data_IF_758148817662
#
_entry.id   IF_758148817662
#
_cell.length_a   1.000
_cell.length_b   1.000
_cell.length_c   1.000
_cell.angle_alpha   90.00
_cell.angle_beta   90.00
_cell.angle_gamma   90.00
#
_symmetry.space_group_name_H-M   'P 1'
#
loop_
_entity.id
_entity.type
_entity.pdbx_description
1 polymer ?
#
# COMPACT_ATOMS: atom_id res chain seq x y z
N UNK A 1 -16.39 11.13 5.86
CA UNK A 1 -16.50 11.65 4.21
C UNK A 1 -15.46 10.45 3.84
N UNK A 2 -16.26 9.89 2.52
CA UNK A 2 -15.35 9.73 1.18
C UNK A 2 -15.39 10.51 0.36
N UNK A 3 -14.67 11.40 -0.46
CA UNK A 3 -14.30 11.74 -1.76
C UNK A 3 -14.82 10.58 -2.99
N UNK A 4 -14.89 10.68 -3.77
CA UNK A 4 -15.57 9.42 -4.79
C UNK A 4 -14.67 10.57 -5.78
N UNK A 5 -14.65 9.27 -7.01
CA UNK A 5 -13.83 9.99 -8.19
C UNK A 5 -14.54 11.50 -8.94
N UNK A 6 -13.94 12.08 -9.12
CA UNK A 6 -14.54 13.39 -9.76
C UNK A 6 -14.41 14.36 -8.58
N UNK A 7 -13.91 14.67 -7.45
CA UNK A 7 -13.73 15.48 -6.74
C UNK A 7 -12.46 16.96 -8.14
N UNK A 8 -12.93 18.15 -7.48
CA UNK A 8 -12.37 19.34 -8.20
C UNK A 8 -10.91 19.53 -8.50
N UNK A 9 -9.97 19.55 -9.49
CA UNK A 9 -9.15 19.48 -9.48
C UNK A 9 -8.17 20.12 -8.62
N UNK A 10 -8.57 21.84 -7.75
CA UNK A 10 -8.24 22.04 -7.35
C UNK A 10 -8.64 21.77 -5.92
N UNK A 11 -8.89 20.56 -5.21
CA UNK A 11 -9.00 20.27 -4.05
C UNK A 11 -8.06 18.91 -4.32
N UNK A 12 -7.10 19.17 -3.58
CA UNK A 12 -5.66 17.53 -3.29
C UNK A 12 -6.31 17.20 -2.19
N UNK A 13 -5.67 16.11 -2.25
CA UNK A 13 -5.49 15.22 -1.11
C UNK A 13 -5.25 15.60 0.25
N UNK A 14 -5.27 15.67 1.25
CA UNK A 14 -4.84 16.30 2.31
C UNK A 14 -4.40 18.22 2.16
N UNK A 15 -4.61 18.51 1.44
CA UNK A 15 -4.64 19.70 1.15
C UNK A 15 -5.43 20.78 2.12
N UNK A 16 -5.34 22.25 2.01
CA UNK A 16 -5.98 23.03 3.03
C UNK A 16 -7.31 23.21 2.47
N UNK A 17 -7.64 23.31 1.14
CA UNK A 17 -9.07 22.97 0.91
C UNK A 17 -10.01 21.20 1.28
N UNK A 18 -9.30 20.73 1.36
CA UNK A 18 -9.72 19.23 1.62
C UNK A 18 -10.07 19.31 3.44
N UNK A 19 -8.83 19.93 3.88
CA UNK A 19 -9.48 19.62 5.25
C UNK A 19 -10.04 20.76 5.75
N UNK A 20 -10.19 22.12 5.30
CA UNK A 20 -11.39 22.78 5.29
C UNK A 20 -13.17 22.13 5.24
N UNK A 21 -12.96 21.40 4.33
CA UNK A 21 -14.27 20.34 4.25
C UNK A 21 -14.61 19.48 5.30
N UNK A 22 -13.11 18.69 6.06
CA UNK A 22 -13.21 17.73 7.01
C UNK A 22 -13.53 18.71 7.93
N UNK A 23 -12.66 19.70 8.67
CA UNK A 23 -12.92 20.40 10.02
C UNK A 23 -14.80 20.40 10.16
N UNK A 24 -15.37 21.24 9.08
CA UNK A 24 -16.75 21.55 9.03
C UNK A 24 -17.41 20.05 9.14
N UNK A 25 -17.13 19.21 8.26
CA UNK A 25 -17.85 17.89 8.90
C UNK A 25 -17.78 17.31 10.47
N UNK A 26 -16.06 17.58 10.81
CA UNK A 26 -16.17 16.80 12.30
C UNK A 26 -16.86 17.78 13.25
N UNK A 27 -17.05 18.89 12.92
CA UNK A 27 -17.22 20.03 13.91
C UNK A 27 -18.76 20.35 14.01
N UNK A 28 -19.84 20.37 12.89
CA UNK A 28 -21.06 19.94 12.89
C UNK A 28 -21.28 18.24 13.65
N UNK A 29 -20.50 17.72 13.25
CA UNK A 29 -20.85 16.21 14.18
C UNK A 29 -20.55 15.97 15.65
N UNK A 30 -19.98 16.92 16.22
CA UNK A 30 -19.35 17.41 17.36
C UNK A 30 -20.72 18.17 17.81
N UNK A 31 -21.22 18.80 16.89
CA UNK A 31 -22.50 19.94 17.28
C UNK A 31 -23.54 18.78 17.65
N UNK A 32 -23.51 17.76 16.98
CA UNK A 32 -24.60 16.75 16.87
C UNK A 32 -24.52 15.74 18.15
N UNK A 33 -23.73 15.43 18.64
CA UNK A 33 -23.34 14.29 19.31
C UNK A 33 -23.09 13.09 18.89
N UNK A 34 -22.89 13.46 17.11
CA UNK A 34 -22.33 12.05 16.37
C UNK A 34 -20.69 11.60 16.63
N UNK A 35 -20.46 10.57 16.02
CA UNK A 35 -19.43 9.96 16.22
C UNK A 35 -18.78 9.67 14.47
N UNK A 36 -17.56 10.10 14.26
CA UNK A 36 -17.09 9.97 13.15
C UNK A 36 -15.86 8.68 13.32
N UNK A 37 -16.08 8.00 12.25
CA UNK A 37 -14.55 7.05 12.15
C UNK A 37 -14.47 8.31 10.70
N UNK A 38 -13.07 8.16 11.12
CA UNK A 38 -11.84 8.82 9.41
C UNK A 38 -11.26 8.06 8.56
N UNK A 39 -11.24 8.38 7.21
CA UNK A 39 -10.66 7.44 6.19
C UNK A 39 -9.56 7.85 5.89
N UNK A 40 -8.39 6.72 6.18
CA UNK A 40 -6.99 6.95 6.00
C UNK A 40 -6.66 6.98 4.71
N UNK A 41 -7.56 7.09 3.68
CA UNK A 41 -7.12 7.17 2.22
C UNK A 41 -7.97 8.35 1.46
N UNK A 42 -7.48 8.60 0.02
CA UNK A 42 -8.01 9.63 -0.64
C UNK A 42 -9.24 8.67 -1.26
N UNK A 43 -8.68 7.73 -1.95
CA UNK A 43 -9.44 6.59 -2.52
C UNK A 43 -8.95 5.14 -1.91
N UNK A 44 -8.79 4.26 -2.84
CA UNK A 44 -8.81 2.34 -2.73
C UNK A 44 -8.02 2.27 -3.67
N UNK A 45 -7.38 1.03 -2.89
CA UNK A 45 -7.11 0.86 -1.92
C UNK A 45 -6.27 1.48 -0.57
N UNK A 46 -6.13 1.51 0.50
CA UNK A 46 -5.49 2.30 1.72
C UNK A 46 -4.40 1.39 1.57
N UNK A 47 -3.16 2.68 2.30
CA UNK A 47 -1.57 2.18 2.77
C UNK A 47 -1.37 3.49 1.67
N UNK A 48 -1.63 4.47 0.53
CA UNK A 48 -0.31 5.16 -0.10
C UNK A 48 -0.50 6.32 -0.12
N UNK A 49 -1.56 6.66 0.45
CA UNK A 49 -2.15 8.24 0.86
C UNK A 49 -2.28 9.10 -1.04
N UNK A 50 -3.14 8.06 -1.75
CA UNK A 50 -3.39 8.89 -3.10
C UNK A 50 -2.29 9.03 -3.89
N UNK A 51 -1.26 7.90 -3.69
CA UNK A 51 0.06 7.77 -4.39
C UNK A 51 1.05 8.74 -3.95
N UNK A 52 0.96 9.38 -2.59
CA UNK A 52 1.81 10.41 -2.22
C UNK A 52 2.95 9.79 -1.33
N UNK A 53 2.94 8.81 -0.53
CA UNK A 53 3.92 7.59 -0.17
C UNK A 53 5.35 7.66 -1.51
N UNK A 54 4.33 7.28 -2.80
CA UNK A 54 5.79 7.00 -3.57
C UNK A 54 5.69 8.11 -4.44
N UNK A 55 5.20 9.12 -4.86
CA UNK A 55 5.58 10.54 -5.44
C UNK A 55 6.89 10.99 -5.37
N UNK A 56 7.21 10.74 -4.15
CA UNK A 56 8.97 11.67 -4.48
C UNK A 56 9.62 11.01 -3.81
N UNK A 57 9.56 9.49 -3.54
CA UNK A 57 10.09 8.04 -3.16
C UNK A 57 9.94 7.20 -3.81
N UNK A 58 9.91 6.75 -5.33
CA UNK A 58 9.94 5.55 -6.07
C UNK A 58 10.58 4.10 -5.36
N UNK A 59 11.29 4.53 -4.62
CA UNK A 59 11.73 2.91 -3.52
C UNK A 59 10.54 2.47 -2.92
N UNK A 60 9.98 3.48 -2.64
CA UNK A 60 8.72 2.60 -1.26
C UNK A 60 7.21 2.30 -2.16
N UNK A 61 7.36 2.24 -3.86
CA UNK A 61 6.21 1.58 -4.58
C UNK A 61 6.36 0.05 -4.20
N UNK A 62 5.23 -0.59 -4.17
CA UNK A 62 5.35 -2.03 -4.34
C UNK A 62 5.81 -3.15 -5.11
N UNK A 63 6.52 -4.51 -4.58
CA UNK A 63 7.05 -5.44 -5.57
C UNK A 63 6.59 -6.23 -4.96
N UNK A 64 7.39 -7.21 -6.13
CA UNK A 64 6.83 -8.52 -6.37
C UNK A 64 7.90 -9.11 -6.94
N UNK A 65 7.89 -11.14 -6.97
CA UNK A 65 8.72 -11.56 -7.85
C UNK A 65 7.70 -12.03 -9.13
N UNK A 66 8.65 -11.93 -10.15
CA UNK A 66 7.76 -12.44 -11.19
C UNK A 66 8.93 -13.55 -11.73
N UNK A 67 8.50 -14.38 -12.95
CA UNK A 67 9.42 -15.25 -13.59
C UNK A 67 9.28 -14.62 -14.81
N UNK A 68 10.46 -14.84 -15.62
CA UNK A 68 10.93 -13.76 -17.00
C UNK A 68 11.80 -14.22 -17.69
N UNK A 69 11.74 -14.41 -19.13
CA UNK A 69 12.87 -14.65 -20.08
C UNK A 69 13.62 -13.25 -19.99
N UNK A 70 13.42 -11.97 -19.72
CA UNK A 70 14.32 -10.84 -19.64
C UNK A 70 14.41 -10.06 -18.57
N UNK A 71 15.44 -9.91 -17.61
CA UNK A 71 16.03 -9.09 -16.51
C UNK A 71 15.64 -8.36 -17.28
N UNK A 72 15.54 -6.94 -16.48
CA UNK A 72 15.76 -5.31 -16.88
C UNK A 72 16.26 -4.94 -15.79
N UNK A 73 17.04 -3.64 -16.33
CA UNK A 73 17.69 -2.92 -15.53
C UNK A 73 16.78 -2.25 -14.31
N UNK A 74 17.52 -2.57 -12.70
CA UNK A 74 17.00 -2.63 -11.83
C UNK A 74 16.03 -3.88 -11.45
N UNK A 75 16.33 -4.88 -11.74
CA UNK A 75 15.26 -5.99 -11.34
C UNK A 75 16.65 -6.72 -10.04
N UNK A 76 16.15 -7.08 -9.05
CA UNK A 76 16.94 -7.94 -8.20
C UNK A 76 16.81 -9.59 -8.72
N UNK A 77 17.55 -10.22 -9.48
CA UNK A 77 18.11 -11.45 -9.48
C UNK A 77 17.77 -12.57 -7.94
N UNK A 78 16.84 -13.02 -7.92
CA UNK A 78 16.87 -13.90 -6.85
C UNK A 78 17.34 -15.10 -7.13
N UNK A 79 16.93 -15.78 -8.39
CA UNK A 79 17.21 -17.34 -8.88
C UNK A 79 17.30 -17.33 -10.26
N UNK A 80 18.13 -18.11 -10.53
CA UNK A 80 17.92 -19.10 -12.55
C UNK A 80 17.20 -19.87 -12.26
N UNK A 81 16.43 -20.16 -13.22
CA UNK A 81 15.56 -21.40 -13.37
C UNK A 81 15.72 -22.15 -15.14
N UNK A 82 14.98 -23.37 -15.13
CA UNK A 82 15.26 -23.75 -16.59
C UNK A 82 14.23 -23.00 -17.34
N UNK A 83 13.45 -22.21 -16.99
CA UNK A 83 12.12 -21.02 -17.61
C UNK A 83 12.25 -20.01 -18.11
N UNK A 84 13.86 -19.70 -17.03
CA UNK A 84 13.89 -18.04 -17.03
C UNK A 84 14.64 -17.54 -15.54
N UNK A 85 14.08 -16.30 -15.26
CA UNK A 85 15.05 -15.94 -14.03
C UNK A 85 13.93 -15.76 -13.11
N UNK A 86 14.05 -15.98 -12.22
CA UNK A 86 12.65 -15.15 -10.55
C UNK A 86 14.05 -13.93 -10.25
N UNK A 87 12.99 -12.74 -11.02
CA UNK A 87 13.36 -11.44 -10.05
C UNK A 87 12.57 -11.15 -9.38
N UNK A 88 12.99 -10.10 -8.65
CA UNK A 88 12.43 -9.17 -8.06
C UNK A 88 12.07 -7.50 -9.01
N UNK A 89 10.80 -6.92 -8.58
CA UNK A 89 10.81 -5.68 -9.59
C UNK A 89 9.65 -4.81 -9.06
N UNK A 90 9.78 -4.06 -9.20
CA UNK A 90 8.30 -3.32 -9.11
C UNK A 90 7.14 -3.29 -9.41
N UNK A 91 5.70 -3.81 -8.88
CA UNK A 91 4.59 -4.20 -9.14
C UNK A 91 3.73 -3.72 -10.33
N UNK A 92 4.88 -2.24 -10.51
CA UNK A 92 3.51 -1.34 -11.38
C UNK A 92 2.22 -1.12 -10.75
N UNK A 93 1.83 -1.33 -9.79
CA UNK A 93 0.23 -1.60 -9.15
C UNK A 93 0.05 -0.32 -9.34
N UNK A 94 -1.65 -0.10 -9.18
CA UNK A 94 -2.40 0.96 -9.25
C UNK A 94 -2.72 1.02 -8.12
N UNK A 95 -3.71 2.09 -7.48
CA UNK A 95 -4.89 2.64 -7.02
C UNK A 95 -5.48 3.40 -7.72
N UNK A 96 -7.21 3.70 -7.04
CA UNK A 96 -8.02 5.18 -7.52
C UNK A 96 -7.62 6.25 -6.66
N UNK A 97 -7.28 7.56 -7.47
CA UNK A 97 -7.46 8.63 -7.61
C UNK A 97 -8.38 9.42 -6.82
N UNK A 98 -8.69 10.58 -6.89
CA UNK A 98 -9.52 11.68 -6.54
C UNK A 98 -10.02 12.23 -7.45
N UNK A 99 -9.66 12.12 -8.83
CA UNK A 99 -9.87 12.76 -9.81
C UNK A 99 -9.79 11.93 -10.97
N UNK A 100 -11.13 12.40 -12.16
CA UNK A 100 -11.36 11.92 -13.41
C UNK A 100 -9.69 11.67 -13.71
N UNK A 101 -9.74 10.73 -15.09
CA UNK A 101 -8.60 10.02 -15.38
C UNK A 101 -7.58 9.38 -14.12
N UNK A 102 -7.70 9.35 -13.27
CA UNK A 102 -6.98 8.57 -12.07
C UNK A 102 -7.36 7.77 -11.74
N UNK A 103 -8.61 6.76 -12.31
CA UNK A 103 -8.79 5.65 -11.75
C UNK A 103 -7.64 4.12 -12.36
N UNK A 104 -7.95 3.27 -11.34
CA UNK A 104 -6.85 2.19 -11.20
C UNK A 104 -6.84 1.39 -13.27
N UNK A 105 -5.64 1.81 -13.40
CA UNK A 105 -5.36 1.22 -15.22
C UNK A 105 -5.32 2.36 -16.01
N UNK A 106 -5.87 3.30 -15.49
CA UNK A 106 -5.41 4.69 -16.29
C UNK A 106 -4.04 5.06 -16.18
N UNK A 107 -3.43 5.87 -16.92
CA UNK A 107 -2.27 6.57 -17.06
C UNK A 107 -2.35 7.48 -15.60
N UNK A 108 -2.89 7.95 -15.33
CA UNK A 108 -2.59 8.83 -14.40
C UNK A 108 -2.81 8.46 -12.88
N UNK A 109 -3.06 6.83 -12.60
CA UNK A 109 -3.42 6.49 -11.66
C UNK A 109 -2.36 6.01 -11.00
N UNK A 110 -2.23 6.57 -9.47
CA UNK A 110 -1.41 6.99 -8.45
C UNK A 110 -1.29 5.13 -7.88
N UNK A 111 0.79 5.41 -7.89
CA UNK A 111 1.44 4.24 -7.69
C UNK A 111 0.71 3.95 -6.15
N UNK A 112 1.02 2.79 -6.11
CA UNK A 112 0.54 1.32 -4.74
C UNK A 112 2.45 1.83 -4.18
N UNK A 113 2.02 1.99 -2.66
CA UNK A 113 3.49 2.01 -2.22
C UNK A 113 3.26 0.34 -1.50
N UNK A 114 4.47 0.08 -0.86
CA UNK A 114 4.83 -1.29 0.15
C UNK A 114 4.46 -1.36 1.45
N UNK A 115 3.38 -1.87 1.53
CA UNK A 115 2.87 -1.85 2.54
C UNK A 115 3.64 -3.54 3.43
N UNK A 116 4.30 -3.72 2.96
CA UNK A 116 5.37 -4.65 4.17
C UNK A 116 6.53 -4.31 3.79
N UNK A 117 6.65 -3.04 3.66
CA UNK A 117 7.95 -2.19 3.95
C UNK A 117 7.53 -0.94 5.32
N UNK A 118 8.52 -1.31 6.10
CA UNK A 118 8.40 -0.10 7.61
C UNK A 118 8.56 1.39 7.03
N UNK A 119 9.22 1.60 6.04
CA UNK A 119 9.43 2.83 5.78
C UNK A 119 8.18 3.68 5.02
N UNK A 120 7.57 2.27 4.08
CA UNK A 120 6.81 3.13 3.35
C UNK A 120 5.33 3.47 4.21
N UNK A 121 4.94 2.31 5.25
CA UNK A 121 4.30 2.52 6.63
C UNK A 121 4.11 3.68 7.18
N UNK A 122 5.60 4.20 7.14
CA UNK A 122 6.22 4.68 8.52
C UNK A 122 5.78 6.44 7.91
N UNK A 123 5.91 6.36 6.60
CA UNK A 123 5.55 7.91 5.90
C UNK A 123 3.90 8.15 5.40
N UNK A 124 3.41 6.56 5.92
CA UNK A 124 1.64 6.34 5.14
C UNK A 124 0.97 6.87 6.36
N UNK A 125 1.52 6.79 7.69
CA UNK A 125 0.92 7.36 8.73
C UNK A 125 1.46 8.83 9.24
N UNK A 126 2.56 9.50 8.77
CA UNK A 126 3.28 10.49 8.66
C UNK A 126 2.12 11.22 7.79
N UNK A 127 2.19 10.70 6.69
CA UNK A 127 0.77 11.98 5.46
C UNK A 127 -0.08 12.00 5.92
N UNK A 128 -0.66 10.57 6.45
CA UNK A 128 -2.63 10.65 6.74
C UNK A 128 -2.49 11.03 8.41
N UNK A 129 -2.59 9.91 9.15
CA UNK A 129 -2.95 9.62 10.36
C UNK A 129 -2.30 11.09 11.27
N UNK A 130 -1.41 11.23 11.42
CA UNK A 130 -0.62 12.49 11.80
C UNK A 130 -1.20 13.88 11.04
N UNK A 131 -1.37 14.15 10.07
CA UNK A 131 -1.94 15.50 9.73
C UNK A 131 -3.48 15.14 10.13
N UNK A 132 -4.45 13.81 10.02
CA UNK A 132 -5.67 14.64 10.46
C UNK A 132 -5.45 14.59 12.00
N UNK A 133 -4.57 14.39 12.82
CA UNK A 133 -4.40 14.82 14.15
C UNK A 133 -3.58 16.27 14.45
N UNK A 134 -3.10 16.51 13.64
CA UNK A 134 -2.31 17.92 13.83
C UNK A 134 -4.09 18.68 13.34
N UNK A 135 -4.61 18.72 12.55
CA UNK A 135 -5.59 19.37 12.03
C UNK A 135 -6.94 19.69 13.27
N UNK A 136 -7.46 17.98 13.69
CA UNK A 136 -8.39 18.06 14.47
C UNK A 136 -7.92 17.34 15.84
N UNK A 137 -6.84 17.64 16.39
CA UNK A 137 -6.77 17.15 17.86
C UNK A 137 -7.64 17.16 18.92
N UNK A 138 -8.30 18.33 19.01
CA UNK A 138 -9.45 18.58 20.13
C UNK A 138 -10.86 17.05 19.69
N UNK A 139 -10.63 16.28 18.73
CA UNK A 139 -12.09 15.92 18.50
C UNK A 139 -11.71 14.70 18.78
N UNK A 140 -10.28 13.86 18.54
CA UNK A 140 -9.93 12.66 18.96
C UNK A 140 -10.36 12.21 20.80
N UNK A 141 -10.99 10.74 20.80
CA UNK A 141 -11.25 10.47 21.73
C UNK A 141 -12.68 10.50 21.79
N UNK A 142 -13.56 12.14 21.53
CA UNK A 142 -14.78 12.47 21.84
C UNK A 142 -15.64 12.35 20.55
N UNK A 143 -15.48 13.30 19.42
CA UNK A 143 -15.91 13.01 18.46
C UNK A 143 -15.76 11.70 17.29
N UNK A 144 -14.48 11.86 17.12
CA UNK A 144 -13.67 11.04 16.20
C UNK A 144 -13.22 9.96 17.52
N UNK A 145 -13.64 9.04 16.61
CA UNK A 145 -13.07 7.20 17.38
C UNK A 145 -12.60 6.48 16.63
N UNK A 146 -12.20 6.60 15.33
CA UNK A 146 -10.74 6.01 15.29
C UNK A 146 -10.37 6.80 13.69
N UNK A 147 -9.77 5.42 12.87
CA UNK A 147 -9.55 5.41 11.86
C UNK A 147 -10.35 3.74 10.88
N UNK A 148 -10.99 3.72 9.99
CA UNK A 148 -10.83 2.92 9.13
C UNK A 148 -9.65 2.84 8.00
N UNK A 149 -9.84 1.84 7.95
CA UNK A 149 -8.70 1.35 6.44
C UNK A 149 -9.66 0.41 5.73
N UNK A 150 -9.10 0.33 4.29
CA UNK A 150 -10.16 0.28 3.30
C UNK A 150 -9.51 -0.73 2.70
N UNK A 151 -9.12 -2.37 2.60
CA UNK A 151 -8.43 -3.19 2.10
C UNK A 151 -6.73 -3.03 1.61
N UNK A 152 -6.35 -3.00 2.28
CA UNK A 152 -4.80 -2.53 1.98
C UNK A 152 -4.44 -3.86 1.12
N UNK A 153 -3.79 -3.36 -0.10
CA UNK A 153 -3.46 -3.94 -1.53
C UNK A 153 -1.55 -4.42 -1.35
N UNK A 154 -1.11 -5.33 -1.36
CA UNK A 154 0.44 -5.71 -0.95
C UNK A 154 0.70 -5.23 -2.76
N UNK A 155 0.32 -5.62 -3.80
CA UNK A 155 0.75 -5.22 -5.22
C UNK A 155 0.36 -4.20 -5.83
N UNK A 156 -0.64 -3.83 -4.95
CA UNK A 156 -1.77 -2.58 -5.87
C UNK A 156 -2.71 -3.15 -6.75
N UNK A 157 -3.33 -2.46 -7.31
CA UNK A 157 -4.71 -2.85 -8.27
C UNK A 157 -3.87 -3.23 -9.83
N UNK A 158 -4.30 -3.75 -10.75
CA UNK A 158 -3.85 -4.00 -12.06
C UNK A 158 -2.68 -4.95 -12.89
N UNK A 159 -1.63 -5.52 -11.38
CA UNK A 159 -1.18 -6.43 -11.81
C UNK A 159 -1.62 -8.02 -11.73
N UNK A 160 -0.64 -8.78 -12.89
CA UNK A 160 -0.67 -10.29 -13.01
C UNK A 160 0.40 -10.66 -13.22
N UNK A 161 0.57 -11.87 -12.93
CA UNK A 161 1.85 -12.85 -12.96
C UNK A 161 3.10 -12.50 -12.20
N UNK A 162 2.85 -11.73 -10.87
CA UNK A 162 3.60 -11.42 -10.01
C UNK A 162 3.21 -12.12 -8.94
N UNK A 163 3.90 -12.66 -7.55
CA UNK A 163 3.46 -12.63 -6.50
C UNK A 163 4.13 -11.97 -5.61
N UNK A 164 3.68 -11.39 -3.64
CA UNK A 164 4.35 -10.18 -3.10
C UNK A 164 5.76 -10.39 -3.11
N UNK A 165 6.45 -9.09 -2.91
CA UNK A 165 7.88 -9.10 -2.16
C UNK A 165 7.64 -8.20 -1.99
N UNK A 166 9.08 -7.70 -0.80
CA UNK A 166 9.67 -6.15 -0.57
C UNK A 166 10.59 -6.21 -0.17
N UNK A 167 11.62 -5.38 0.15
CA UNK A 167 12.70 -5.23 0.06
C UNK A 167 13.45 -5.72 1.70
N UNK A 168 14.53 -6.57 1.58
CA UNK A 168 14.73 -7.21 2.30
C UNK A 168 14.22 -8.60 2.77
N UNK A 169 13.26 -8.74 2.26
CA UNK A 169 12.65 -10.07 2.38
C UNK A 169 13.20 -11.05 1.60
N UNK A 170 14.30 -11.04 0.76
CA UNK A 170 15.18 -12.34 0.46
C UNK A 170 16.16 -12.99 1.84
N UNK A 171 16.45 -11.95 2.49
CA UNK A 171 17.60 -12.31 3.74
C UNK A 171 16.55 -13.15 4.66
N UNK A 172 15.14 -12.20 5.14
CA UNK A 172 14.18 -12.78 5.55
C UNK A 172 13.93 -14.16 5.66
N UNK A 173 13.42 -14.57 4.21
CA UNK A 173 13.52 -16.01 4.33
C UNK A 173 14.64 -17.03 3.82
N UNK A 174 15.41 -15.88 3.29
CA UNK A 174 16.79 -17.22 3.37
C UNK A 174 17.36 -18.00 4.78
N UNK A 175 17.23 -16.73 5.49
CA UNK A 175 17.70 -17.42 7.47
C UNK A 175 16.53 -18.13 7.58
N UNK A 176 14.97 -17.93 7.60
CA UNK A 176 14.45 -18.97 7.98
C UNK A 176 14.82 -20.58 7.08
N UNK A 177 15.18 -20.45 6.30
CA UNK A 177 16.06 -21.56 5.68
C UNK A 177 15.26 -22.00 4.51
N UNK A 178 14.67 -20.80 3.73
CA UNK A 178 13.53 -20.72 2.35
C UNK A 178 15.16 -20.76 1.46
N UNK A 179 14.81 -21.33 0.00
CA UNK A 179 15.58 -21.29 -1.27
C UNK A 179 14.80 -20.55 -2.75
N UNK A 180 15.32 -19.68 -2.50
CA UNK A 180 14.35 -18.76 -3.50
C UNK A 180 14.11 -19.27 -5.68
N UNK A 181 15.15 -20.48 -5.40
CA UNK A 181 14.85 -21.14 -6.28
C UNK A 181 13.60 -22.10 -6.47
N UNK A 182 13.44 -22.54 -5.34
CA UNK A 182 12.12 -23.41 -5.60
C UNK A 182 10.39 -22.41 -5.47
N UNK A 183 10.93 -21.08 -5.37
CA UNK A 183 9.38 -20.27 -5.30
C UNK A 183 9.00 -20.05 -6.77
N UNK A 184 9.82 -20.68 -8.18
CA UNK A 184 9.29 -20.53 -9.36
C UNK A 184 8.25 -21.45 -9.02
N UNK A 185 7.90 -22.71 -8.09
CA UNK A 185 6.69 -23.65 -8.06
C UNK A 185 5.55 -22.72 -8.01
N UNK A 186 5.38 -21.31 -7.70
CA UNK A 186 4.42 -20.32 -7.36
C UNK A 186 3.59 -20.40 -8.74
N UNK A 187 4.52 -19.89 -9.57
CA UNK A 187 3.64 -19.98 -11.01
C UNK A 187 2.94 -20.86 -11.88
N UNK A 188 3.72 -22.14 -11.88
CA UNK A 188 3.19 -23.12 -11.96
C UNK A 188 1.93 -24.13 -11.23
N UNK A 189 1.39 -23.15 -10.11
CA UNK A 189 0.49 -23.36 -9.31
C UNK A 189 0.63 -24.72 -8.11
N UNK A 190 1.78 -25.09 -8.01
CA UNK A 190 2.60 -25.99 -7.12
C UNK A 190 2.81 -25.71 -5.81
N UNK A 191 2.75 -26.10 -4.79
CA UNK A 191 3.35 -26.05 -3.23
C UNK A 191 4.06 -27.01 -3.30
N UNK A 192 5.66 -26.43 -2.44
CA UNK A 192 6.46 -27.20 -1.41
C UNK A 192 7.16 -26.64 -0.46
N UNK A 193 7.77 -27.24 0.29
CA UNK A 193 8.20 -26.48 1.94
C UNK A 193 8.74 -24.70 1.70
N UNK A 194 8.70 -24.38 0.59
CA UNK A 194 9.62 -23.36 0.47
C UNK A 194 8.23 -22.31 0.63
N UNK A 195 7.43 -22.61 -0.82
CA UNK A 195 6.28 -21.84 -0.88
C UNK A 195 5.24 -21.72 0.23
N UNK A 196 4.87 -22.38 1.09
CA UNK A 196 4.50 -22.40 2.37
C UNK A 196 5.39 -21.67 3.61
N UNK A 197 6.68 -21.68 3.48
CA UNK A 197 7.43 -20.58 4.42
C UNK A 197 7.56 -19.27 3.70
N UNK A 198 7.31 -19.28 2.52
CA UNK A 198 7.19 -17.75 1.47
C UNK A 198 5.57 -17.17 2.39
N UNK A 199 4.49 -18.07 2.31
CA UNK A 199 3.41 -16.91 2.60
C UNK A 199 3.00 -16.97 4.07
N UNK A 200 3.78 -18.04 4.52
CA UNK A 200 4.00 -17.56 6.44
C UNK A 200 4.48 -16.51 6.61
N UNK A 201 5.68 -16.20 6.33
CA UNK A 201 7.06 -15.17 6.71
C UNK A 201 5.81 -13.54 5.96
N UNK A 202 5.04 -13.84 4.47
CA UNK A 202 4.55 -12.84 3.87
C UNK A 202 3.40 -12.52 4.86
N UNK A 203 2.62 -13.36 5.21
CA UNK A 203 1.62 -12.90 6.34
C UNK A 203 1.97 -12.54 7.75
N UNK A 204 2.87 -13.14 7.92
CA UNK A 204 3.56 -12.70 9.38
C UNK A 204 3.95 -11.18 9.20
N UNK A 205 4.55 -10.90 7.93
CA UNK A 205 5.56 -9.10 7.59
C UNK A 205 4.14 -8.44 7.23
N UNK A 206 2.85 -9.19 6.90
CA UNK A 206 2.33 -7.91 7.25
C UNK A 206 0.97 -7.48 8.32
N UNK A 207 1.46 -8.60 9.20
CA UNK A 207 0.74 -8.56 10.62
C UNK A 207 1.50 -7.28 10.84
N UNK A 208 3.02 -7.42 11.14
CA UNK A 208 3.74 -6.84 12.08
C UNK A 208 3.93 -6.04 11.36
N UNK A 209 4.06 -5.07 10.01
CA UNK A 209 4.46 -3.65 9.17
C UNK A 209 3.21 -3.02 9.36
N UNK A 210 2.00 -3.88 8.58
CA UNK A 210 1.13 -2.84 8.61
C UNK A 210 0.45 -2.80 9.75
N UNK A 211 -0.65 -3.62 10.08
CA UNK A 211 -1.72 -3.75 10.78
C UNK A 211 -0.87 -3.77 12.44
N UNK A 212 0.59 -3.96 12.81
CA UNK A 212 1.04 -3.78 14.52
C UNK A 212 1.02 -2.39 13.77
N UNK A 213 1.53 -1.34 13.11
CA UNK A 213 1.93 -0.04 13.26
C UNK A 213 0.81 0.77 13.20
N UNK A 214 -0.37 0.24 12.80
CA UNK A 214 -1.54 1.32 12.94
C UNK A 214 -2.50 0.69 14.00
N UNK A 215 -2.03 -0.02 14.95
CA UNK A 215 -2.99 -0.48 16.08
C UNK A 215 -2.02 -0.04 17.11
#
# INVERSE_FOLDING_TARGET
LHPRMGLSPDITYLGERYFAHIRTAVQTAAALDMKIVLYDEGMYPSGSACGLVVKDHPELASEGITLTQTVLPGDELLAQAENGALVVRKSGGTMRGLHWGEDDGEKNAPKTADILNPAAVSRFIELTHEAYYRELKAYFGTAIIGFFTDEPSILGRNVSGMFPWTHGFAEIFRRAGGNAANLTALFDGRENDDTRLYHKLLLQREGEVYYGTLS
#
